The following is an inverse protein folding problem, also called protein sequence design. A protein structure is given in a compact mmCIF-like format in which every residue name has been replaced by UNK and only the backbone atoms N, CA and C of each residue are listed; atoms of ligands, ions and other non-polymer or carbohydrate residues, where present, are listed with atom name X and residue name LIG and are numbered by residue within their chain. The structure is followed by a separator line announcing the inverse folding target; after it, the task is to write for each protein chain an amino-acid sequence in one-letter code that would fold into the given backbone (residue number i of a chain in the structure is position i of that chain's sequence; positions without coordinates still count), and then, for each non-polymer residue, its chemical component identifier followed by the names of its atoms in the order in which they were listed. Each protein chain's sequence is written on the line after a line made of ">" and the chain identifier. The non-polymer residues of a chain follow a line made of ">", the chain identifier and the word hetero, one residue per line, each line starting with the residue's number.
data_IF_659565364825
#
_entry.id   IF_659565364825
#
_cell.length_a   1.000
_cell.length_b   1.000
_cell.length_c   1.000
_cell.angle_alpha   90.00
_cell.angle_beta   90.00
_cell.angle_gamma   90.00
#
_symmetry.space_group_name_H-M   'P 1'
#
loop_
_entity.id
_entity.type
_entity.pdbx_description
1 polymer ?
#
# COMPACT_ATOMS: atom_id res chain seq x y z
N UNK A 1 15.29 -21.40 -13.55
CA UNK A 1 14.64 -21.79 -12.34
C UNK A 1 15.35 -20.67 -11.64
N UNK A 2 14.82 -19.75 -11.10
CA UNK A 2 15.40 -19.08 -9.77
C UNK A 2 14.49 -17.47 -8.72
N UNK A 3 13.66 -18.04 -7.88
CA UNK A 3 13.46 -17.12 -6.93
C UNK A 3 14.65 -16.53 -6.35
N UNK A 4 14.04 -15.13 -5.65
CA UNK A 4 15.32 -14.41 -5.05
C UNK A 4 14.19 -13.95 -3.90
N UNK A 5 14.84 -14.36 -2.89
CA UNK A 5 14.47 -14.00 -1.65
C UNK A 5 15.68 -13.44 -0.57
N UNK A 6 15.36 -12.07 0.13
CA UNK A 6 16.43 -11.36 0.87
C UNK A 6 15.73 -11.29 2.00
N UNK A 7 16.19 -11.55 3.28
CA UNK A 7 15.82 -10.94 4.57
C UNK A 7 16.60 -10.42 5.29
N UNK A 8 16.00 -9.00 5.80
CA UNK A 8 17.10 -8.36 7.09
C UNK A 8 16.63 -8.62 8.41
N UNK A 9 16.31 -9.91 8.81
CA UNK A 9 15.85 -9.95 10.31
C UNK A 9 15.33 -9.11 11.02
N UNK A 10 16.04 -8.20 11.46
CA UNK A 10 15.68 -6.82 12.34
C UNK A 10 16.51 -5.85 11.94
N UNK A 11 16.71 -5.94 10.81
CA UNK A 11 17.05 -4.55 10.24
C UNK A 11 16.40 -3.81 9.20
N UNK A 12 16.88 -2.87 8.78
CA UNK A 12 16.29 -2.22 7.15
C UNK A 12 17.09 -2.61 5.65
N UNK A 13 15.87 -2.61 4.87
CA UNK A 13 16.42 -3.30 3.63
C UNK A 13 16.25 -1.85 2.66
N UNK A 14 17.22 -2.00 2.09
CA UNK A 14 17.52 -0.47 1.16
C UNK A 14 18.00 -1.28 -0.12
N UNK A 15 17.52 -0.81 -1.65
CA UNK A 15 17.96 -0.79 -2.33
C UNK A 15 18.01 0.26 -3.17
N UNK A 16 18.80 0.84 -3.66
CA UNK A 16 19.33 1.99 -4.36
C UNK A 16 18.38 1.56 -5.78
N UNK A 17 19.50 2.17 -6.96
CA UNK A 17 19.37 2.34 -7.91
C UNK A 17 20.02 1.31 -9.01
N UNK A 18 19.68 -0.16 -8.41
CA UNK A 18 19.73 -1.80 -8.56
C UNK A 18 18.55 -1.70 -9.52
N UNK A 19 19.35 -3.76 -9.75
CA UNK A 19 18.30 -3.82 -10.90
C UNK A 19 17.88 -5.39 -9.67
N UNK A 20 16.74 -6.01 -9.23
CA UNK A 20 16.25 -7.76 -9.07
C UNK A 20 15.46 -7.95 -9.89
N UNK A 21 16.28 -9.44 -10.95
CA UNK A 21 15.60 -9.94 -11.86
C UNK A 21 15.33 -11.44 -11.67
N UNK A 22 14.33 -12.00 -11.38
CA UNK A 22 13.88 -13.09 -10.82
C UNK A 22 12.96 -14.04 -11.89
N UNK A 23 13.25 -15.50 -12.43
CA UNK A 23 12.53 -16.10 -13.46
C UNK A 23 11.03 -16.42 -12.54
N UNK A 24 10.59 -16.53 -11.52
CA UNK A 24 9.77 -16.49 -10.23
C UNK A 24 9.93 -15.64 -9.24
N UNK A 25 9.19 -15.76 -7.95
CA UNK A 25 9.08 -14.61 -7.13
C UNK A 25 10.66 -14.10 -6.17
N UNK A 26 10.01 -13.16 -6.16
CA UNK A 26 10.59 -12.32 -5.48
C UNK A 26 10.41 -11.32 -4.42
N UNK A 27 11.47 -11.96 -3.02
CA UNK A 27 10.63 -11.28 -1.85
C UNK A 27 11.73 -10.87 -0.83
N UNK A 28 11.13 -10.20 -0.59
CA UNK A 28 11.96 -8.87 0.16
C UNK A 28 11.60 -8.82 1.74
N UNK A 29 12.12 -9.30 2.60
CA UNK A 29 11.51 -9.61 3.83
C UNK A 29 12.22 -8.53 4.96
N UNK A 30 11.96 -7.86 5.80
CA UNK A 30 12.65 -6.57 6.67
C UNK A 30 11.99 -6.60 8.03
N UNK A 31 12.96 -6.86 9.25
CA UNK A 31 12.20 -6.63 10.32
C UNK A 31 11.78 -5.43 10.80
N UNK A 32 12.74 -4.11 9.86
CA UNK A 32 12.43 -2.94 9.91
C UNK A 32 12.07 -2.66 8.65
N UNK A 33 12.91 -1.21 8.26
CA UNK A 33 11.88 -0.68 6.93
C UNK A 33 12.31 -1.28 5.80
N UNK A 34 11.85 -0.86 4.64
CA UNK A 34 12.16 -1.42 3.21
C UNK A 34 12.34 -0.13 2.27
N UNK A 35 13.36 0.27 1.49
CA UNK A 35 13.14 1.16 0.48
C UNK A 35 13.96 1.18 -0.70
N UNK A 36 13.43 1.42 -1.39
CA UNK A 36 13.69 1.14 -3.10
C UNK A 36 13.67 2.08 -3.73
N UNK A 37 14.47 2.74 -3.73
CA UNK A 37 14.76 4.23 -4.58
C UNK A 37 15.59 4.35 -5.82
N UNK A 38 14.94 4.27 -7.13
CA UNK A 38 15.53 4.20 -8.65
C UNK A 38 15.29 2.66 -8.75
N UNK A 39 14.92 1.59 -8.10
CA UNK A 39 15.34 0.36 -8.50
C UNK A 39 14.66 0.21 -9.55
N UNK A 40 15.06 -1.07 -10.19
CA UNK A 40 13.73 -2.03 -11.33
C UNK A 40 13.68 -3.81 -10.78
N UNK A 41 12.95 -4.07 -9.93
CA UNK A 41 12.12 -5.19 -9.52
C UNK A 41 11.24 -6.09 -10.66
N UNK A 42 11.95 -7.31 -11.42
CA UNK A 42 11.39 -7.90 -12.23
C UNK A 42 10.93 -9.29 -11.38
N UNK A 43 10.10 -9.93 -11.64
CA UNK A 43 9.24 -11.25 -10.94
C UNK A 43 8.59 -11.88 -12.13
N UNK A 44 8.94 -13.42 -12.45
CA UNK A 44 7.80 -13.89 -13.64
C UNK A 44 6.78 -14.64 -12.75
N UNK A 45 6.60 -14.04 -11.25
CA UNK A 45 5.61 -14.56 -10.39
C UNK A 45 5.76 -13.35 -9.08
N UNK A 46 4.90 -14.18 -7.91
CA UNK A 46 4.85 -12.93 -7.12
C UNK A 46 6.13 -12.01 -6.79
N UNK A 47 5.97 -10.62 -6.68
CA UNK A 47 7.06 -9.82 -5.69
C UNK A 47 6.20 -9.08 -4.50
N UNK A 48 6.88 -9.71 -3.21
CA UNK A 48 6.69 -8.88 -1.48
C UNK A 48 7.83 -8.34 -1.69
N UNK A 49 6.81 -7.20 -0.87
CA UNK A 49 7.52 -6.62 0.06
C UNK A 49 7.30 -6.37 1.29
N UNK A 50 7.89 -7.49 2.30
CA UNK A 50 7.17 -7.58 3.77
C UNK A 50 7.84 -6.62 5.01
N UNK A 51 7.61 -5.37 5.43
CA UNK A 51 8.28 -5.50 6.44
C UNK A 51 7.64 -5.31 8.15
N UNK A 52 8.34 -4.16 8.76
CA UNK A 52 7.37 -4.27 10.32
C UNK A 52 7.65 -5.86 11.21
N UNK A 53 8.95 -6.59 10.69
CA UNK A 53 8.65 -7.57 11.57
C UNK A 53 9.02 -7.68 12.67
N UNK A 54 9.95 -7.11 13.24
CA UNK A 54 10.35 -6.88 14.68
C UNK A 54 10.18 -5.27 15.27
N UNK A 55 10.22 -4.47 14.27
CA UNK A 55 10.03 -2.98 14.94
C UNK A 55 8.80 -2.49 13.92
N UNK A 56 8.38 -0.97 14.32
CA UNK A 56 7.20 -0.45 13.70
C UNK A 56 8.25 0.28 12.26
N UNK A 57 7.84 0.04 10.76
CA UNK A 57 8.39 0.32 10.46
C UNK A 57 7.75 0.72 8.79
N UNK A 58 8.32 1.79 7.77
CA UNK A 58 7.71 2.29 6.55
C UNK A 58 8.11 1.19 5.03
N UNK A 59 7.28 1.10 4.28
CA UNK A 59 7.45 0.48 3.09
C UNK A 59 7.38 1.52 2.14
N UNK A 60 9.06 1.90 1.41
CA UNK A 60 9.23 2.88 0.43
C UNK A 60 9.42 2.35 -0.76
N UNK A 61 8.80 2.45 -2.00
CA UNK A 61 8.72 2.70 -3.28
C UNK A 61 8.64 3.94 -3.77
N UNK A 62 10.45 3.99 -4.08
CA UNK A 62 10.27 5.53 -4.58
C UNK A 62 11.24 5.72 -6.06
N UNK A 63 10.79 6.19 -7.25
CA UNK A 63 11.31 6.17 -8.36
C UNK A 63 11.75 4.83 -8.93
N UNK A 64 11.05 3.93 -8.48
CA UNK A 64 11.02 2.33 -9.00
C UNK A 64 9.75 1.52 -9.91
N UNK A 65 10.37 0.42 -9.86
CA UNK A 65 9.59 -0.34 -11.10
C UNK A 65 9.64 -1.85 -10.57
N UNK A 66 8.06 -1.89 -10.35
CA UNK A 66 7.96 -3.21 -9.88
C UNK A 66 6.95 -3.98 -11.11
N UNK A 67 7.36 -4.80 -11.69
CA UNK A 67 6.85 -5.82 -12.29
C UNK A 67 6.48 -7.54 -12.49
N UNK A 68 5.54 -7.81 -12.26
CA UNK A 68 5.41 -9.55 -11.56
C UNK A 68 5.72 -10.23 -12.83
N UNK A 69 5.00 -9.57 -14.20
CA UNK A 69 4.61 -10.29 -15.42
C UNK A 69 3.80 -11.68 -15.13
N UNK A 70 2.25 -10.71 -14.71
CA UNK A 70 1.51 -11.89 -14.29
C UNK A 70 1.13 -12.07 -12.43
N UNK A 71 2.26 -12.30 -12.46
CA UNK A 71 2.42 -12.91 -10.53
C UNK A 71 1.56 -11.32 -9.77
N UNK A 72 1.65 -11.80 -8.57
CA UNK A 72 0.86 -10.52 -7.50
C UNK A 72 2.24 -9.64 -7.16
N UNK A 73 1.64 -8.60 -6.90
CA UNK A 73 2.70 -7.61 -6.09
C UNK A 73 2.01 -7.19 -4.97
N UNK A 74 2.51 -7.42 -3.45
CA UNK A 74 2.08 -7.15 -2.34
C UNK A 74 3.22 -6.28 -1.46
N UNK A 75 2.86 -5.36 -0.87
CA UNK A 75 3.60 -4.37 0.10
C UNK A 75 2.50 -4.26 1.52
N UNK A 76 3.27 -5.30 2.20
CA UNK A 76 2.48 -5.96 3.48
C UNK A 76 3.32 -5.80 4.68
N UNK A 77 2.58 -6.32 5.71
CA UNK A 77 3.20 -6.32 7.07
C UNK A 77 3.94 -7.90 7.20
N UNK A 78 4.95 -8.16 7.42
CA UNK A 78 5.66 -9.17 7.79
C UNK A 78 4.85 -10.15 8.98
N UNK A 79 4.18 -11.18 8.84
CA UNK A 79 3.71 -11.68 9.58
C UNK A 79 4.97 -12.24 11.27
N UNK A 80 4.32 -12.06 12.12
CA UNK A 80 5.12 -12.05 13.43
C UNK A 80 4.69 -13.53 13.70
N UNK A 81 5.63 -14.35 14.87
CA UNK A 81 5.28 -15.63 15.14
C UNK A 81 5.72 -15.62 16.88
N UNK A 82 5.15 -16.49 17.38
CA UNK A 82 5.89 -16.51 19.01
C UNK A 82 6.49 -17.41 18.64
N UNK A 83 7.39 -17.69 20.45
CA UNK A 83 8.56 -18.93 19.79
C UNK A 83 8.20 -20.55 19.67
N UNK A 84 7.24 -20.45 19.65
CA UNK A 84 7.03 -21.99 19.73
C UNK A 84 5.96 -21.99 18.17
N UNK A 85 6.31 -20.41 17.18
CA UNK A 85 5.76 -20.41 16.06
C UNK A 85 4.84 -20.30 15.36
N UNK A 86 3.55 -20.17 16.29
CA UNK A 86 2.04 -19.43 15.57
C UNK A 86 2.18 -18.09 15.72
N UNK A 87 1.52 -17.80 14.95
CA UNK A 87 1.06 -16.65 14.30
C UNK A 87 0.44 -15.91 15.27
N UNK A 88 1.11 -14.15 15.90
CA UNK A 88 0.78 -13.69 17.21
C UNK A 88 0.18 -12.03 16.08
N UNK A 89 -0.72 -11.72 16.97
CA UNK A 89 -0.86 -10.23 16.41
C UNK A 89 0.66 -9.05 16.57
N UNK A 90 0.94 -9.07 15.39
CA UNK A 90 2.21 -8.33 14.99
C UNK A 90 1.58 -6.78 15.49
N UNK A 91 2.34 -6.30 16.75
CA UNK A 91 2.16 -5.15 17.58
C UNK A 91 2.66 -4.03 16.96
N UNK A 92 3.28 -4.08 15.55
CA UNK A 92 4.41 -3.16 14.68
C UNK A 92 3.17 -2.10 13.92
N UNK A 93 2.93 -1.05 13.95
CA UNK A 93 2.89 -0.24 12.91
C UNK A 93 3.32 -0.21 11.53
N UNK A 94 2.97 -0.41 10.33
CA UNK A 94 3.51 -0.15 9.53
C UNK A 94 2.71 1.16 8.13
N UNK A 95 3.57 1.87 8.08
CA UNK A 95 3.28 2.77 6.76
C UNK A 95 3.60 2.39 5.34
N UNK A 96 2.99 2.70 4.38
CA UNK A 96 3.42 2.75 3.02
C UNK A 96 3.90 3.84 2.07
N UNK A 97 4.85 3.89 1.28
CA UNK A 97 4.87 5.16 0.59
C UNK A 97 4.91 4.55 -1.15
N UNK A 98 4.41 5.03 -1.88
CA UNK A 98 4.63 4.32 -3.31
C UNK A 98 4.54 5.98 -4.15
N UNK A 99 5.64 6.34 -4.56
CA UNK A 99 5.61 7.43 -5.17
C UNK A 99 6.49 7.56 -6.22
N UNK A 100 6.06 8.44 -7.55
CA UNK A 100 6.77 8.32 -8.88
C UNK A 100 7.32 7.09 -9.21
N UNK A 101 6.39 5.80 -8.90
CA UNK A 101 6.59 4.60 -9.23
C UNK A 101 5.82 3.66 -9.99
N UNK A 102 5.92 2.92 -10.80
CA UNK A 102 5.25 1.95 -11.42
C UNK A 102 5.21 0.46 -10.52
N UNK A 103 3.97 0.30 -10.53
CA UNK A 103 3.35 -1.50 -9.76
C UNK A 103 2.71 -1.77 -11.19
N UNK A 104 3.48 -2.76 -11.54
CA UNK A 104 2.82 -3.76 -12.67
C UNK A 104 2.78 -5.01 -12.87
N UNK A 105 1.40 -5.27 -12.51
CA UNK A 105 1.13 -6.82 -12.22
C UNK A 105 0.42 -7.57 -13.54
N UNK A 106 0.77 -6.59 -14.85
CA UNK A 106 0.04 -7.10 -16.10
C UNK A 106 1.22 -8.14 -16.47
N UNK A 107 0.30 -9.32 -17.19
CA UNK A 107 1.15 -10.22 -17.73
C UNK A 107 1.52 -10.26 -19.53
N UNK A 108 2.88 -10.20 -19.95
CA UNK A 108 3.22 -9.57 -21.18
C UNK A 108 2.56 -10.57 -22.40
N UNK A 109 2.09 -11.71 -22.27
CA UNK A 109 1.64 -12.68 -23.18
C UNK A 109 -0.18 -12.85 -23.30
N UNK A 110 -0.77 -12.32 -24.70
CA UNK A 110 -1.73 -12.77 -25.35
C UNK A 110 -2.28 -13.92 -24.47
N UNK A 111 -3.57 -13.30 -23.87
CA UNK A 111 -4.55 -14.55 -22.85
C UNK A 111 -3.93 -14.45 -21.54
N UNK A 112 -2.61 -14.46 -21.30
CA UNK A 112 -2.41 -14.79 -19.71
C UNK A 112 -2.76 -13.51 -18.72
N UNK A 113 -3.29 -14.07 -17.69
CA UNK A 113 -3.73 -13.30 -16.63
C UNK A 113 -2.60 -12.22 -15.85
N UNK A 114 -3.77 -11.35 -15.51
CA UNK A 114 -2.86 -9.96 -14.61
C UNK A 114 -3.07 -10.55 -13.41
N UNK A 115 -1.86 -10.25 -12.74
CA UNK A 115 -2.07 -10.60 -11.22
C UNK A 115 -2.33 -9.27 -10.40
N UNK A 116 -2.91 -9.22 -9.11
CA UNK A 116 -3.13 -8.61 -8.57
C UNK A 116 -2.08 -7.47 -7.62
N UNK A 117 -2.74 -6.27 -7.23
CA UNK A 117 -1.72 -5.37 -6.64
C UNK A 117 -2.34 -5.20 -5.21
N UNK A 118 -1.85 -5.56 -3.99
CA UNK A 118 -2.78 -5.43 -2.98
C UNK A 118 -1.40 -4.64 -1.96
N UNK A 119 -1.83 -3.64 -1.39
CA UNK A 119 -0.83 -2.10 -0.62
C UNK A 119 -1.84 -2.56 0.77
N UNK A 120 -1.11 -3.12 2.09
CA UNK A 120 -1.39 -2.48 3.55
C UNK A 120 -1.00 -2.04 4.29
N UNK A 121 -1.75 -1.04 5.05
CA UNK A 121 -0.89 -0.17 6.32
C UNK A 121 -1.80 -0.85 7.76
N UNK A 122 -0.97 -0.76 8.73
CA UNK A 122 -1.37 -0.99 9.95
C UNK A 122 -0.91 0.35 10.84
N UNK A 123 -1.75 0.49 12.34
CA UNK A 123 -1.31 1.03 13.00
C UNK A 123 -2.33 0.23 14.29
N UNK A 124 -1.58 -0.49 15.27
CA UNK A 124 -2.26 -1.13 16.37
C UNK A 124 -2.25 -0.17 17.39
N UNK A 125 -3.01 1.15 17.32
CA UNK A 125 -2.46 2.20 18.27
C UNK A 125 -1.23 2.46 19.31
N UNK A 126 0.08 2.16 18.13
CA UNK A 126 1.32 3.08 18.22
C UNK A 126 1.37 4.30 17.77
N UNK A 127 1.69 5.32 18.79
CA UNK A 127 1.61 6.55 18.68
C UNK A 127 3.08 7.06 17.53
N UNK A 128 2.52 7.22 16.61
CA UNK A 128 3.77 7.48 15.50
C UNK A 128 3.91 9.58 15.59
N UNK A 129 3.37 10.30 16.64
CA UNK A 129 4.33 11.05 17.08
C UNK A 129 5.18 11.67 17.55
N UNK A 130 5.39 10.60 18.35
CA UNK A 130 6.69 10.63 18.97
C UNK A 130 8.12 10.75 17.56
N UNK A 131 9.31 11.53 18.54
CA UNK A 131 10.04 12.01 17.90
C UNK A 131 11.02 10.98 16.86
N UNK A 132 11.23 9.53 17.71
CA UNK A 132 11.79 8.72 16.90
C UNK A 132 11.13 8.10 15.59
N UNK A 133 9.84 8.10 15.34
CA UNK A 133 9.17 7.71 14.11
C UNK A 133 9.14 8.79 13.32
N UNK A 134 9.59 10.28 13.84
CA UNK A 134 9.55 11.51 12.57
C UNK A 134 9.90 10.96 10.72
N UNK A 135 11.39 10.24 10.80
CA UNK A 135 11.86 9.99 9.79
C UNK A 135 12.18 8.55 9.50
N UNK A 136 11.72 7.71 10.14
CA UNK A 136 11.85 6.48 9.55
C UNK A 136 10.33 5.56 9.48
N UNK A 137 9.44 5.62 10.61
CA UNK A 137 8.11 5.12 10.09
C UNK A 137 6.59 6.19 9.37
N UNK A 138 6.88 7.86 10.02
CA UNK A 138 5.73 8.52 9.75
C UNK A 138 5.79 8.68 8.30
N UNK A 139 4.53 8.78 7.32
CA UNK A 139 5.01 9.07 6.03
C UNK A 139 3.92 10.02 5.76
N UNK A 140 4.57 11.30 6.19
CA UNK A 140 3.61 12.63 6.25
C UNK A 140 2.03 12.61 6.53
N UNK A 141 1.84 11.95 7.48
CA UNK A 141 0.86 12.23 8.35
C UNK A 141 -0.29 11.00 7.51
N UNK A 142 0.26 10.17 6.78
CA UNK A 142 -0.25 8.92 6.02
C UNK A 142 0.12 7.69 6.14
N UNK A 143 -0.97 6.43 6.78
CA UNK A 143 -1.04 5.26 6.46
C UNK A 143 -0.26 4.82 5.27
N UNK A 144 -1.33 5.18 3.96
CA UNK A 144 -0.42 4.74 2.56
C UNK A 144 -0.85 5.91 1.61
N UNK A 145 0.44 6.12 0.99
CA UNK A 145 0.40 7.59 0.00
C UNK A 145 0.81 6.86 -1.22
N UNK A 146 0.44 6.99 -2.17
CA UNK A 146 0.60 6.66 -3.50
C UNK A 146 0.48 7.91 -4.51
N UNK A 147 1.82 8.44 -4.66
CA UNK A 147 1.75 9.83 -5.46
C UNK A 147 2.66 10.13 -6.71
N UNK A 148 2.69 11.11 -6.71
CA UNK A 148 4.18 11.79 -7.40
C UNK A 148 4.03 11.02 -8.88
N UNK A 149 3.17 11.43 -9.39
CA UNK A 149 2.65 10.52 -10.89
C UNK A 149 2.86 8.98 -10.90
N UNK A 150 2.67 8.39 -9.62
CA UNK A 150 2.97 6.76 -10.16
C UNK A 150 1.51 5.83 -10.77
N UNK A 151 1.66 4.87 -11.25
CA UNK A 151 1.02 3.70 -11.78
C UNK A 151 1.08 2.63 -11.61
N UNK A 152 -0.54 1.88 -11.14
CA UNK A 152 -0.60 0.87 -10.45
C UNK A 152 -1.38 0.11 -11.55
N UNK A 153 -1.39 -0.64 -12.09
CA UNK A 153 -1.87 -1.84 -13.05
C UNK A 153 -1.64 -3.05 -12.87
N UNK A 154 -3.37 -3.76 -12.15
CA UNK A 154 -2.95 -5.39 -12.81
C UNK A 154 -4.73 -5.67 -12.95
N UNK A 155 -4.85 -7.00 -12.39
CA UNK A 155 -6.01 -7.50 -12.45
C UNK A 155 -7.32 -7.14 -11.20
N UNK A 156 -6.64 -7.01 -10.37
CA UNK A 156 -7.22 -5.82 -9.01
C UNK A 156 -6.19 -5.19 -8.36
N UNK A 157 -6.73 -3.69 -7.92
CA UNK A 157 -5.64 -2.74 -7.05
C UNK A 157 -6.69 -2.79 -5.38
N UNK A 158 -5.96 -3.18 -4.59
CA UNK A 158 -6.21 -3.16 -3.13
C UNK A 158 -5.51 -2.32 -2.35
N UNK A 159 -5.67 -1.18 -2.14
CA UNK A 159 -5.45 -0.24 -0.96
C UNK A 159 -6.02 -0.44 0.51
N UNK A 160 -5.29 -1.03 1.66
CA UNK A 160 -6.10 -1.55 2.67
C UNK A 160 -5.59 -0.71 3.98
N UNK A 161 -5.69 -0.35 4.84
CA UNK A 161 -5.29 0.64 6.21
C UNK A 161 -5.85 0.47 7.56
N UNK A 162 -5.80 -0.58 8.48
CA UNK A 162 -6.40 -0.87 9.56
C UNK A 162 -5.79 0.07 10.58
N UNK A 163 -6.52 1.17 11.11
CA UNK A 163 -6.19 1.79 12.13
C UNK A 163 -6.64 1.76 13.80
N UNK A 164 -6.14 1.06 14.83
CA UNK A 164 -6.76 1.20 15.94
C UNK A 164 -6.37 2.01 17.32
N UNK A 165 -7.51 2.44 18.26
CA UNK A 165 -7.02 2.99 19.83
C UNK A 165 -6.97 4.62 19.47
N UNK A 166 -6.64 5.15 20.52
CA UNK A 166 -6.42 6.85 20.42
C UNK A 166 -5.38 7.50 19.89
N UNK A 167 -4.31 6.57 19.20
CA UNK A 167 -3.07 7.07 18.29
C UNK A 167 -3.36 6.80 17.10
N UNK A 168 -4.22 6.18 16.70
CA UNK A 168 -4.39 6.46 15.47
C UNK A 168 -5.15 7.99 14.81
N UNK A 169 -4.48 8.03 13.90
CA UNK A 169 -3.81 9.39 13.22
C UNK A 169 -3.63 9.92 11.93
N UNK A 170 -3.42 10.74 11.49
CA UNK A 170 -3.64 11.13 9.81
C UNK A 170 -4.56 10.52 8.88
N UNK A 171 -4.06 10.35 7.52
CA UNK A 171 -5.18 10.24 6.16
C UNK A 171 -5.06 8.40 6.42
N UNK A 172 -5.63 7.37 6.58
CA UNK A 172 -5.66 6.06 6.31
C UNK A 172 -5.30 5.78 4.74
N UNK A 173 -5.76 6.52 4.04
CA UNK A 173 -5.27 6.50 2.38
C UNK A 173 -4.96 7.74 1.77
N UNK A 174 -4.08 8.31 1.34
CA UNK A 174 -4.00 9.54 0.72
C UNK A 174 -3.47 8.74 -1.22
N UNK A 175 -4.37 9.42 -2.03
CA UNK A 175 -3.55 9.03 -3.05
C UNK A 175 -3.54 10.93 -4.13
N UNK A 176 -2.41 11.05 -4.54
CA UNK A 176 -1.92 12.70 -5.33
C UNK A 176 -1.42 12.25 -6.21
N UNK A 177 -1.96 12.71 -7.45
CA UNK A 177 -0.86 12.64 -8.42
C UNK A 177 -0.86 10.99 -9.21
N UNK A 178 -2.02 10.14 -8.95
CA UNK A 178 -2.07 8.91 -9.15
C UNK A 178 -2.83 8.42 -10.47
N UNK A 179 -2.17 7.62 -11.59
CA UNK A 179 -3.43 6.55 -11.42
C UNK A 179 -3.25 5.09 -11.36
N UNK A 180 -4.06 4.51 -11.69
CA UNK A 180 -4.60 3.16 -10.58
C UNK A 180 -5.59 2.31 -12.06
N UNK A 181 -5.32 1.34 -12.87
CA UNK A 181 -5.71 0.75 -13.67
C UNK A 181 -6.11 -0.94 -13.12
N UNK A 182 -7.37 -1.23 -12.98
CA UNK A 182 -7.51 -2.60 -12.77
C UNK A 182 -8.72 -3.20 -13.82
N UNK A 183 -7.96 -4.94 -14.21
CA UNK A 183 -9.28 -5.45 -15.15
C UNK A 183 -10.33 -5.18 -14.46
N UNK A 184 -10.31 -5.50 -13.28
CA UNK A 184 -11.95 -5.88 -12.47
C UNK A 184 -11.33 -4.71 -11.42
N UNK A 185 -11.47 -4.97 -10.04
CA UNK A 185 -11.97 -4.37 -8.91
C UNK A 185 -10.47 -3.66 -8.08
N UNK A 186 -11.16 -2.02 -8.21
CA UNK A 186 -10.63 -1.55 -7.52
C UNK A 186 -11.01 -1.43 -5.98
N UNK A 187 -10.29 -1.59 -4.87
CA UNK A 187 -10.29 -1.06 -3.55
C UNK A 187 -9.66 -0.56 -2.93
N UNK A 188 -10.37 0.55 -2.35
CA UNK A 188 -9.31 1.66 -1.45
C UNK A 188 -10.20 1.71 -0.26
N UNK A 189 -9.58 1.02 1.12
CA UNK A 189 -10.49 0.94 2.12
C UNK A 189 -9.98 1.25 3.34
N UNK A 190 -10.20 1.61 4.61
CA UNK A 190 -9.72 1.56 5.92
C UNK A 190 -10.88 0.80 6.60
N UNK A 191 -10.60 0.59 8.04
CA UNK A 191 -11.05 0.41 9.31
C UNK A 191 -10.43 0.84 10.20
N UNK A 192 -11.39 1.45 10.77
CA UNK A 192 -11.03 2.47 11.97
C UNK A 192 -11.73 1.96 13.32
N UNK A 193 -11.04 1.77 14.11
CA UNK A 193 -11.77 1.14 15.44
C UNK A 193 -10.78 1.48 16.43
N UNK A 194 -11.74 1.79 17.91
CA UNK A 194 -11.60 2.51 19.18
C UNK A 194 -10.92 3.90 19.21
N UNK A 195 -10.88 4.43 18.04
CA UNK A 195 -10.69 6.05 17.64
C UNK A 195 -11.02 6.71 18.02
N UNK A 196 -10.84 7.61 19.24
CA UNK A 196 -11.39 8.74 20.27
C UNK A 196 -10.94 9.87 19.65
N UNK A 197 -10.18 10.31 18.90
CA UNK A 197 -9.48 11.19 17.87
C UNK A 197 -10.31 11.86 16.97
N UNK A 198 -11.22 12.86 17.37
CA UNK A 198 -11.59 13.74 16.46
C UNK A 198 -11.22 14.47 14.90
N UNK A 199 -9.89 14.57 14.63
CA UNK A 199 -9.60 14.91 13.71
C UNK A 199 -8.55 13.71 12.92
N UNK A 200 -9.62 12.65 12.71
CA UNK A 200 -9.12 11.51 11.70
C UNK A 200 -9.39 12.19 10.44
N UNK A 201 -8.67 11.79 9.63
CA UNK A 201 -9.09 12.63 8.05
C UNK A 201 -9.68 11.37 7.49
N UNK A 202 -9.83 11.29 5.96
CA UNK A 202 -10.96 11.20 5.53
C UNK A 202 -9.32 9.83 4.75
N UNK A 203 -10.73 8.91 3.66
CA UNK A 203 -9.71 8.87 2.85
C UNK A 203 -9.70 9.86 1.91
N UNK A 204 -8.12 9.89 1.20
CA UNK A 204 -8.08 11.30 0.12
C UNK A 204 -7.48 11.49 -1.03
N UNK A 205 -8.63 11.58 -2.18
CA UNK A 205 -7.64 11.70 -3.57
C UNK A 205 -7.37 13.24 -4.13
N UNK A 206 -6.14 13.48 -3.92
CA UNK A 206 -6.07 14.76 -3.84
C UNK A 206 -5.08 15.14 -5.36
N UNK A 207 -5.56 16.11 -5.22
CA UNK A 207 -4.92 16.85 -6.81
C UNK A 207 -5.33 15.68 -8.51
N UNK A 208 -4.65 15.46 -8.98
CA UNK A 208 -5.09 14.40 -10.26
C UNK A 208 -5.06 13.16 -10.00
N UNK A 209 -6.14 12.57 -10.19
CA UNK A 209 -6.63 10.81 -9.59
C UNK A 209 -7.46 10.34 -11.03
N UNK A 210 -6.70 9.14 -11.58
CA UNK A 210 -7.45 8.46 -12.42
C UNK A 210 -7.32 7.27 -12.22
N UNK A 211 -8.84 6.51 -11.75
CA UNK A 211 -9.24 4.95 -10.83
C UNK A 211 -9.88 4.75 -12.37
N UNK A 212 -9.42 3.45 -13.04
CA UNK A 212 -10.47 2.83 -14.18
C UNK A 212 -10.63 1.44 -13.97
N UNK A 213 -11.58 0.84 -13.15
CA UNK A 213 -11.76 0.09 -13.29
C UNK A 213 -12.38 -0.88 -14.52
N UNK A 214 -12.20 -1.92 -15.26
CA UNK A 214 -12.75 -1.93 -16.92
C UNK A 214 -13.74 -2.71 -17.02
N UNK A 215 -14.16 -4.14 -16.03
CA UNK A 215 -14.97 -4.96 -16.34
C UNK A 215 -15.81 -4.88 -14.27
N UNK A 216 -14.75 -4.18 -13.48
CA UNK A 216 -15.79 -4.26 -12.12
C UNK A 216 -15.82 -3.07 -11.57
N UNK A 217 -16.19 -3.11 -10.29
CA UNK A 217 -16.00 -1.73 -9.61
C UNK A 217 -14.86 -1.25 -8.84
N UNK A 218 -15.32 0.14 -8.53
CA UNK A 218 -14.80 1.13 -7.67
C UNK A 218 -15.26 1.11 -6.25
N UNK A 219 -14.14 0.99 -5.44
CA UNK A 219 -15.16 0.64 -3.97
C UNK A 219 -14.02 1.67 -3.20
N UNK A 220 -14.71 2.90 -2.92
CA UNK A 220 -14.00 3.58 -1.70
C UNK A 220 -14.48 4.03 0.13
N UNK A 221 -13.84 3.17 0.42
CA UNK A 221 -15.22 2.63 2.24
C UNK A 221 -13.72 3.39 3.22
N UNK A 222 -13.85 4.15 4.23
CA UNK A 222 -13.31 4.65 4.97
C UNK A 222 -14.14 4.11 6.77
N UNK A 223 -14.18 2.92 6.84
CA UNK A 223 -15.37 2.28 7.43
C UNK A 223 -14.96 2.61 9.06
N UNK A 224 -15.95 2.85 9.71
CA UNK A 224 -15.00 3.15 11.30
C UNK A 224 -16.08 2.23 12.39
N UNK A 225 -16.07 1.90 12.99
CA UNK A 225 -16.64 0.66 14.27
C UNK A 225 -17.32 1.12 14.83
N UNK A 226 -16.93 2.53 15.71
CA UNK A 226 -17.04 3.22 17.15
C UNK A 226 -18.08 4.73 16.79
N UNK A 227 -18.49 5.71 17.53
CA UNK A 227 -19.24 6.05 17.32
C UNK A 227 -18.69 7.59 17.78
N UNK A 228 -17.47 7.96 17.58
CA UNK A 228 -16.96 9.02 17.24
C UNK A 228 -17.37 9.88 16.04
N UNK A 229 -17.09 11.20 15.47
CA UNK A 229 -16.85 11.82 14.14
C UNK A 229 -15.80 11.61 13.53
N UNK A 230 -16.15 10.39 12.52
CA UNK A 230 -15.09 10.67 11.43
C UNK A 230 -15.40 11.32 10.38
N UNK A 231 -14.02 11.94 9.52
CA UNK A 231 -14.28 12.02 7.60
C UNK A 231 -14.94 10.86 6.99
N UNK A 232 -15.62 10.74 6.18
CA UNK A 232 -15.37 9.52 4.70
C UNK A 232 -14.88 9.72 4.15
N UNK A 233 -14.60 9.75 2.56
CA UNK A 233 -14.08 10.18 1.71
C UNK A 233 -14.16 11.42 1.02
N UNK A 234 -13.21 12.02 0.77
CA UNK A 234 -12.75 13.10 0.07
C UNK A 234 -11.95 13.31 -1.29
N UNK A 235 -12.96 13.63 -2.69
CA UNK A 235 -12.45 13.95 -3.78
C UNK A 235 -11.86 15.15 -3.80
N UNK A 236 -10.36 15.34 -3.58
CA UNK A 236 -10.20 16.64 -3.46
C UNK A 236 -9.26 17.35 -4.75
N UNK A 237 -10.00 17.17 -5.92
CA UNK A 237 -9.16 17.57 -7.31
C UNK A 237 -8.90 19.03 -7.59
N UNK A 238 -8.05 19.27 -8.15
CA UNK A 238 -7.20 20.05 -8.38
C UNK A 238 -8.31 21.28 -9.05
N UNK A 239 -8.90 20.65 -9.68
CA UNK A 239 -9.64 21.56 -11.06
C UNK A 239 -11.07 20.37 -11.20
N UNK A 240 -11.76 20.69 -12.01
CA UNK A 240 -13.20 19.85 -12.03
C UNK A 240 -12.63 18.53 -13.07
N UNK A 241 -12.74 17.31 -13.11
CA UNK A 241 -12.08 16.15 -13.39
C UNK A 241 -11.04 15.81 -12.61
N UNK A 242 -10.03 16.96 -12.22
CA UNK A 242 -9.05 15.98 -11.84
C UNK A 242 -9.07 15.17 -10.98
N UNK A 243 -9.86 14.60 -10.40
CA UNK A 243 -10.22 13.71 -9.71
C UNK A 243 -11.61 12.55 -10.80
N UNK A 244 -11.05 11.33 -11.34
CA UNK A 244 -11.74 10.60 -12.21
C UNK A 244 -11.89 8.27 -12.13
N UNK A 245 -13.18 9.22 -12.09
CA UNK A 245 -13.41 7.45 -11.59
C UNK A 245 -14.16 6.76 -12.51
N UNK A 246 -14.00 5.55 -13.10
CA UNK A 246 -14.64 5.06 -14.44
C UNK A 246 -14.51 3.68 -13.99
N UNK A 247 -15.41 2.91 -13.34
CA UNK A 247 -15.89 1.45 -13.25
C UNK A 247 -17.54 0.68 -14.49
N UNK A 248 -16.69 -0.66 -14.89
CA UNK A 248 -17.43 -1.26 -15.99
C UNK A 248 -18.79 -1.87 -14.97
N UNK A 249 -18.90 -1.27 -13.82
CA UNK A 249 -20.18 -1.64 -13.13
C UNK A 249 -20.16 -0.66 -12.10
N UNK A 250 -20.32 -0.91 -10.83
CA UNK A 250 -20.75 0.19 -9.59
C UNK A 250 -19.32 1.09 -8.90
N UNK A 251 -19.87 2.37 -8.86
CA UNK A 251 -18.97 3.40 -8.11
C UNK A 251 -19.49 3.02 -6.57
N UNK A 252 -18.87 2.96 -5.53
CA UNK A 252 -19.46 2.65 -4.33
C UNK A 252 -18.56 3.42 -3.10
N UNK A 253 -18.94 4.85 -2.85
CA UNK A 253 -18.47 5.28 -1.87
C UNK A 253 -19.52 5.66 -0.41
N UNK A 254 -18.28 5.04 0.94
CA UNK A 254 -19.02 4.94 2.05
C UNK A 254 -18.23 5.58 3.13
#
# INVERSE_FOLDING_TARGET
>A
TGAVSVTAQGGDLTLGAGNISANSTVALNSGGNITLNGATVTGHGDISLLGAGNSTARIQVLNSTLASNGGNITLDRLSTTDAEGNTVTNPNAMTVKVSNSTLNATNASSGGTNGNISIRAYNPNVNLSISAYKNTVRNNDSMIEVSGSSTLTGNNVTLHSELSGANAKGLPVLLNNTTITADNDIAITSNLSGVTNKSMSAIELRNKNTLNATAGNITISNLRTDTGTGKGVFLNGSSAGAVSLTAGKDIILN
#
